data_IF_625613512703
#
_entry.id   IF_625613512703
#
_cell.length_a   1.000
_cell.length_b   1.000
_cell.length_c   1.000
_cell.angle_alpha   90.00
_cell.angle_beta   90.00
_cell.angle_gamma   90.00
#
_symmetry.space_group_name_H-M   'P 1'
#
loop_
_entity.id
_entity.type
_entity.pdbx_description
1 polymer ?
#
# COMPACT_ATOMS: atom_id res chain seq x y z
N UNK A 1 11.57 -1.41 -0.70
CA UNK A 1 11.78 -1.26 -2.09
C UNK A 1 10.56 -1.54 -3.17
N UNK A 2 9.26 -1.05 -3.56
CA UNK A 2 8.18 -1.39 -3.82
C UNK A 2 8.18 -1.86 -5.25
N UNK A 3 7.69 -2.92 -5.93
CA UNK A 3 8.29 -3.42 -7.27
C UNK A 3 7.41 -2.87 -8.61
N UNK A 4 6.44 -2.10 -8.55
CA UNK A 4 5.46 -0.91 -8.97
C UNK A 4 6.06 0.21 -9.49
N UNK A 5 6.64 0.52 -7.84
CA UNK A 5 7.17 1.87 -7.39
C UNK A 5 8.55 1.94 -8.16
N UNK A 6 9.45 1.06 -7.78
CA UNK A 6 10.94 1.07 -8.40
C UNK A 6 11.26 0.06 -8.66
N UNK A 7 10.71 -0.67 -9.79
CA UNK A 7 11.26 -1.77 -10.23
C UNK A 7 10.34 -1.68 -11.66
N UNK A 8 9.40 -0.96 -12.19
CA UNK A 8 9.03 -1.57 -13.03
C UNK A 8 8.11 -2.40 -13.40
N UNK A 9 8.28 -3.12 -12.51
CA UNK A 9 7.44 -5.08 -12.28
C UNK A 9 6.19 -4.99 -11.38
N UNK A 10 5.19 -5.27 -12.31
CA UNK A 10 3.77 -5.31 -12.13
C UNK A 10 3.49 -6.24 -10.36
N UNK A 11 3.02 -6.06 -9.60
CA UNK A 11 2.48 -6.45 -8.19
C UNK A 11 1.19 -5.93 -7.71
N UNK A 12 0.60 -6.89 -7.24
CA UNK A 12 -1.08 -6.83 -6.51
C UNK A 12 -1.13 -7.47 -5.31
N UNK A 13 0.09 -8.00 -4.65
CA UNK A 13 0.09 -9.12 -3.39
C UNK A 13 -0.46 -8.29 -2.49
N UNK A 14 -0.41 -6.99 -2.08
CA UNK A 14 -0.87 -6.28 -1.03
C UNK A 14 -2.10 -5.80 -0.35
N UNK A 15 -2.49 -5.60 -2.38
CA UNK A 15 -4.49 -5.63 -2.38
C UNK A 15 -5.01 -6.78 -2.27
N UNK A 16 -4.37 -8.28 -2.49
CA UNK A 16 -5.01 -9.36 -2.84
C UNK A 16 -5.30 -9.68 -1.32
N UNK A 17 -3.85 -9.54 -0.32
CA UNK A 17 -4.16 -10.40 0.66
C UNK A 17 -4.81 -9.26 1.87
N UNK A 18 -5.44 -8.28 1.36
CA UNK A 18 -5.64 -6.73 2.27
C UNK A 18 -6.97 -7.76 3.02
N UNK A 19 -7.59 -8.26 4.02
CA UNK A 19 -8.45 -8.89 4.57
C UNK A 19 -9.76 -7.73 4.88
N UNK A 20 -9.78 -6.55 4.72
CA UNK A 20 -10.90 -5.31 4.97
C UNK A 20 -12.21 -5.56 3.85
N UNK A 21 -12.94 -5.48 3.89
CA UNK A 21 -13.96 -5.02 3.11
C UNK A 21 -14.26 -3.51 3.26
N UNK A 22 -14.45 -2.55 2.56
CA UNK A 22 -13.82 -2.18 1.24
C UNK A 22 -11.78 -2.64 1.79
N UNK A 23 -11.41 -2.85 0.74
CA UNK A 23 -10.14 -2.69 0.72
C UNK A 23 -9.20 -1.95 1.69
N UNK A 24 -8.21 -1.86 2.61
CA UNK A 24 -7.07 -0.63 2.47
C UNK A 24 -6.03 -0.64 1.96
N UNK A 25 -6.14 -1.50 0.88
CA UNK A 25 -4.94 -0.91 -0.23
C UNK A 25 -5.50 -1.22 -1.39
N UNK A 26 -5.10 -0.63 -2.69
CA UNK A 26 -5.85 -0.48 -3.82
C UNK A 26 -4.45 -0.31 -4.83
N UNK A 27 -5.29 -0.72 -6.20
CA UNK A 27 -4.09 -0.17 -7.12
C UNK A 27 -4.77 0.49 -7.92
N UNK A 28 -3.95 1.72 -8.58
CA UNK A 28 -3.56 2.27 -10.27
C UNK A 28 -3.15 1.48 -11.14
N UNK A 29 -3.94 1.67 -11.90
CA UNK A 29 -2.90 1.11 -13.47
C UNK A 29 -1.97 2.35 -14.10
N UNK A 30 -1.12 2.25 -14.13
CA UNK A 30 -0.40 3.12 -14.96
C UNK A 30 0.36 2.00 -16.22
N UNK A 31 0.18 2.74 -17.70
CA UNK A 31 1.04 2.52 -18.61
C UNK A 31 2.41 2.89 -18.95
N UNK A 32 3.65 2.49 -18.81
CA UNK A 32 4.77 2.83 -19.09
C UNK A 32 5.56 2.35 -20.23
N UNK A 33 6.65 2.95 -20.53
CA UNK A 33 7.55 2.24 -21.65
C UNK A 33 8.97 2.65 -20.80
N UNK A 34 8.87 0.80 -20.61
CA UNK A 34 10.24 0.64 -19.73
C UNK A 34 11.75 1.07 -20.45
N UNK A 35 12.72 0.93 -20.37
CA UNK A 35 14.20 1.48 -20.64
C UNK A 35 14.25 0.34 -21.77
N UNK A 36 13.70 -0.88 -22.09
CA UNK A 36 14.26 -1.97 -23.00
C UNK A 36 13.19 -1.46 -24.46
N UNK A 37 12.16 -0.54 -24.05
CA UNK A 37 11.35 -0.16 -25.17
C UNK A 37 10.07 -0.87 -24.98
N UNK A 38 9.35 -1.96 -24.00
CA UNK A 38 7.87 -2.75 -23.64
C UNK A 38 7.43 -1.97 -23.38
N UNK A 39 6.26 -2.01 -23.78
CA UNK A 39 5.17 -1.73 -22.57
C UNK A 39 4.62 -2.79 -22.10
N UNK A 40 4.30 -1.77 -20.40
CA UNK A 40 4.10 -2.51 -19.06
C UNK A 40 2.88 -1.70 -18.59
N UNK A 41 1.68 -2.03 -18.07
CA UNK A 41 0.66 -1.51 -16.89
C UNK A 41 1.31 -1.79 -15.84
N UNK A 42 1.71 -1.34 -14.58
CA UNK A 42 1.98 -1.31 -13.26
C UNK A 42 0.69 -0.88 -12.51
N UNK A 43 0.48 -1.69 -11.75
CA UNK A 43 -0.79 -1.51 -10.66
C UNK A 43 -0.15 -1.14 -9.34
N UNK A 44 0.45 0.30 -9.53
CA UNK A 44 0.94 1.37 -8.55
C UNK A 44 -0.04 1.55 -7.16
N UNK A 45 0.58 0.73 -5.92
CA UNK A 45 -0.39 0.33 -4.34
C UNK A 45 -0.55 1.83 -4.17
N UNK A 46 -1.58 1.88 -3.69
CA UNK A 46 -2.08 2.99 -2.38
C UNK A 46 -2.72 2.66 -1.00
N UNK A 47 -2.64 3.63 -0.47
CA UNK A 47 -3.28 3.01 1.31
C UNK A 47 -4.62 3.93 1.42
N UNK A 48 -5.17 3.41 1.57
CA UNK A 48 -6.44 4.14 2.32
C UNK A 48 -6.07 3.68 4.45
N UNK A 49 -5.53 5.44 4.99
CA UNK A 49 -5.58 4.88 6.03
C UNK A 49 -6.75 4.41 7.11
N UNK A 50 -7.53 5.07 6.91
CA UNK A 50 -8.96 4.88 7.33
C UNK A 50 -9.40 3.81 7.02
N UNK A 51 -9.39 2.78 6.74
CA UNK A 51 -9.54 1.28 6.05
C UNK A 51 -8.53 0.21 7.33
N UNK A 52 -7.69 0.73 7.58
CA UNK A 52 -6.58 -0.41 7.98
C UNK A 52 -6.51 -0.54 9.02
N UNK A 53 -6.62 -1.75 9.09
CA UNK A 53 -6.92 -2.60 11.33
C UNK A 53 -5.42 -2.74 11.52
N UNK A 54 -4.52 -2.56 10.88
CA UNK A 54 -2.66 -2.82 11.45
C UNK A 54 -2.68 -4.21 11.52
N UNK A 55 -3.33 -5.02 10.29
CA UNK A 55 -3.15 -6.68 10.33
C UNK A 55 -1.62 -7.30 10.63
N UNK A 56 -0.70 -6.64 9.58
CA UNK A 56 0.44 -6.72 8.99
C UNK A 56 0.29 -7.77 8.01
N UNK A 57 -0.48 -8.14 7.36
CA UNK A 57 -0.43 -9.18 6.24
C UNK A 57 0.23 -8.92 5.12
N UNK A 58 -0.06 -7.52 4.76
CA UNK A 58 0.50 -7.27 3.64
C UNK A 58 2.14 -6.57 3.33
N UNK A 59 2.88 -6.57 4.90
CA UNK A 59 4.21 -6.76 4.95
C UNK A 59 4.41 -8.22 4.85
N UNK A 60 4.17 -8.68 5.09
CA UNK A 60 4.56 -10.38 5.72
C UNK A 60 4.63 -10.69 4.76
N UNK A 61 3.37 -11.04 3.58
CA UNK A 61 3.11 -11.45 1.94
C UNK A 61 4.00 -10.11 1.50
N UNK A 62 4.63 -9.60 1.66
CA UNK A 62 5.35 -8.93 0.56
C UNK A 62 6.58 -9.26 -0.43
N UNK A 63 6.03 -9.79 -1.52
CA UNK A 63 7.52 -10.45 -1.96
C UNK A 63 9.13 -9.64 -2.60
N UNK A 64 9.29 -9.15 -1.73
CA UNK A 64 10.61 -8.50 -1.86
C UNK A 64 11.39 -8.80 -0.59
N UNK A 65 12.40 -9.52 -0.92
CA UNK A 65 13.06 -10.66 -0.04
C UNK A 65 13.86 -9.82 0.88
N UNK A 66 14.07 -7.92 0.40
CA UNK A 66 15.13 -7.42 1.35
C UNK A 66 13.99 -6.56 2.41
N UNK A 67 13.87 -5.30 2.58
CA UNK A 67 12.82 -4.53 2.97
C UNK A 67 11.67 -4.73 2.38
N UNK A 68 10.56 -5.05 2.47
CA UNK A 68 9.34 -5.11 2.56
C UNK A 68 8.58 -3.91 2.21
N UNK A 69 8.37 -3.77 1.09
CA UNK A 69 7.54 -2.49 0.54
C UNK A 69 6.27 -1.32 1.03
N UNK A 70 6.13 -2.08 2.06
CA UNK A 70 5.35 -1.65 3.04
C UNK A 70 5.38 -2.02 4.37
N UNK A 71 5.06 -0.80 4.94
CA UNK A 71 5.50 -1.32 6.80
C UNK A 71 3.94 -0.54 7.62
N UNK A 72 4.12 -1.58 8.39
CA UNK A 72 2.39 -1.32 9.63
C UNK A 72 3.38 -0.36 10.43
N UNK A 73 2.87 0.23 11.14
CA UNK A 73 3.19 1.12 12.29
C UNK A 73 2.35 1.40 13.41
N UNK A 74 2.55 2.17 14.85
CA UNK A 74 1.62 2.42 15.73
C UNK A 74 0.84 3.81 15.08
N UNK A 75 1.39 4.57 14.05
CA UNK A 75 0.76 5.94 13.50
C UNK A 75 -0.40 5.50 12.97
N UNK A 76 -1.76 6.24 13.33
CA UNK A 76 -2.71 6.10 13.12
C UNK A 76 -3.60 5.33 14.55
N UNK A 77 -2.95 5.01 14.99
CA UNK A 77 -3.99 4.23 16.24
C UNK A 77 -4.76 4.07 16.82
N UNK A 78 -5.91 4.28 17.31
CA UNK A 78 -7.23 4.69 17.87
C UNK A 78 -6.74 4.63 19.76
N UNK A 79 -6.15 4.31 20.04
CA UNK A 79 -5.66 4.19 21.79
C UNK A 79 -4.85 5.10 21.88
N UNK A 80 -3.82 5.95 21.12
CA UNK A 80 -2.97 7.05 21.45
C UNK A 80 -3.48 8.09 20.83
N UNK A 81 -4.34 9.53 21.06
CA UNK A 81 -4.21 10.93 20.70
C UNK A 81 -2.83 11.23 20.05
N UNK A 82 -2.18 11.14 20.53
CA UNK A 82 -0.61 11.70 19.85
C UNK A 82 -0.36 10.59 18.82
N UNK A 83 -0.26 9.89 18.34
CA UNK A 83 -0.49 9.23 17.30
C UNK A 83 -1.19 9.46 16.01
N UNK A 84 -1.56 10.88 15.86
CA UNK A 84 -3.05 10.83 14.76
C UNK A 84 -2.09 10.99 13.33
N UNK A 85 -2.71 10.00 12.99
CA UNK A 85 -2.28 10.26 10.96
C UNK A 85 -3.43 11.06 10.71
N UNK A 86 -4.47 11.15 10.53
CA UNK A 86 -5.45 11.49 9.63
C UNK A 86 -5.55 12.80 10.75
N UNK A 87 -5.89 14.28 9.50
CA UNK A 87 -6.39 15.94 9.70
C UNK A 87 -7.55 15.03 10.50
N UNK A 88 -8.10 15.86 11.87
CA UNK A 88 -9.44 15.80 12.05
C UNK A 88 -10.09 16.65 11.11
N UNK A 89 -10.99 15.94 9.92
CA UNK A 89 -11.71 16.53 9.45
C UNK A 89 -12.88 17.27 10.16
N UNK A 90 -13.38 18.77 10.31
CA UNK A 90 -14.55 19.22 10.96
C UNK A 90 -15.47 18.65 10.35
N UNK A 91 -16.18 17.56 10.74
CA UNK A 91 -17.68 17.56 10.70
C UNK A 91 -18.22 18.68 10.67
N UNK A 92 -18.73 18.93 9.71
CA UNK A 92 -20.06 19.57 9.42
C UNK A 92 -21.20 19.45 9.04
#
# INVERSE_FOLDING_TARGET
RCLPWSMETPCVVCEEVCPVSPKAIGTYDEEIRRWDGTIVVLNKPYIRPELCIGCGICEHECPVIDDAAVYVTAVGETRSKTRSLLLRSRQT
#
